data_IF_749106167436
#
_entry.id   IF_749106167436
#
_cell.length_a   1.000
_cell.length_b   1.000
_cell.length_c   1.000
_cell.angle_alpha   90.00
_cell.angle_beta   90.00
_cell.angle_gamma   90.00
#
_symmetry.space_group_name_H-M   'P 1'
#
loop_
_entity.id
_entity.type
_entity.pdbx_description
1 polymer ?
#
# COMPACT_ATOMS: atom_id res chain seq x y z
N UNK A 1 13.21 20.29 6.32
CA UNK A 1 13.43 19.38 7.79
C UNK A 1 11.67 20.32 8.25
N UNK A 2 12.65 22.00 8.55
CA UNK A 2 11.05 22.80 9.12
C UNK A 2 9.60 22.78 8.63
N UNK A 3 9.96 22.85 7.16
CA UNK A 3 8.79 22.71 6.62
C UNK A 3 7.85 21.47 6.51
N UNK A 4 8.96 20.23 6.40
CA UNK A 4 7.89 18.98 6.68
C UNK A 4 7.24 18.70 8.43
N UNK A 5 8.01 19.31 9.07
CA UNK A 5 7.16 19.62 10.58
C UNK A 5 6.12 20.08 10.77
N UNK A 6 6.14 21.51 9.74
CA UNK A 6 4.85 22.07 10.02
C UNK A 6 3.70 21.50 9.29
N UNK A 7 3.84 20.76 8.11
CA UNK A 7 2.93 20.13 7.44
C UNK A 7 2.43 18.63 8.54
N UNK A 8 3.66 18.68 9.25
CA UNK A 8 3.13 16.98 10.31
C UNK A 8 2.16 17.68 11.34
N UNK A 9 2.80 18.92 11.75
CA UNK A 9 1.84 19.55 13.08
C UNK A 9 0.18 19.88 12.50
N UNK A 10 0.38 20.51 11.40
CA UNK A 10 -1.00 21.00 11.16
C UNK A 10 -1.76 19.73 10.04
N UNK A 11 -1.13 18.47 9.87
CA UNK A 11 -1.71 17.30 9.78
C UNK A 11 -2.49 16.73 11.07
N UNK A 12 -1.75 16.77 12.03
CA UNK A 12 -1.84 15.63 13.41
C UNK A 12 -2.87 16.89 14.03
N UNK A 13 -3.42 18.24 13.95
CA UNK A 13 -4.19 18.48 14.32
C UNK A 13 -5.98 18.73 13.56
N UNK A 14 -5.34 18.24 12.34
CA UNK A 14 -6.76 17.95 11.56
C UNK A 14 -7.15 16.82 11.71
N UNK A 15 -6.07 15.85 12.15
CA UNK A 15 -6.84 14.35 12.13
C UNK A 15 -7.72 14.34 13.24
N UNK A 16 -7.41 14.97 14.47
CA UNK A 16 -8.47 14.61 16.06
C UNK A 16 -9.41 15.14 15.54
N UNK A 17 -10.29 15.96 14.64
CA UNK A 17 -11.48 16.37 14.41
C UNK A 17 -12.06 15.36 13.12
N UNK A 18 -11.26 14.18 12.35
CA UNK A 18 -11.63 13.29 11.81
C UNK A 18 -12.35 12.32 12.01
N UNK A 19 -13.28 11.78 11.93
CA UNK A 19 -14.71 10.60 12.01
C UNK A 19 -14.27 9.59 11.39
N UNK A 20 -13.28 9.81 10.24
CA UNK A 20 -12.66 8.18 9.42
C UNK A 20 -11.24 8.91 8.58
N UNK A 21 -10.09 8.18 8.71
CA UNK A 21 -9.13 8.54 8.24
C UNK A 21 -8.26 7.36 7.77
N UNK A 22 -8.26 7.86 6.21
CA UNK A 22 -7.16 6.41 5.54
C UNK A 22 -6.12 6.90 5.13
N UNK A 23 -4.76 6.10 5.53
CA UNK A 23 -3.85 6.37 4.90
C UNK A 23 -3.42 5.51 3.53
N UNK A 24 -2.45 5.41 2.61
CA UNK A 24 -1.84 5.23 1.60
C UNK A 24 -0.63 5.53 1.41
N UNK A 25 0.05 6.02 1.90
CA UNK A 25 1.76 6.61 1.94
C UNK A 25 2.31 5.25 1.82
N UNK A 26 3.13 5.11 0.71
CA UNK A 26 4.49 3.79 1.00
C UNK A 26 5.30 3.96 0.15
N UNK A 27 6.71 3.96 0.49
CA UNK A 27 7.45 4.23 -0.41
C UNK A 27 8.28 2.97 -0.43
N UNK A 28 8.34 2.28 -2.09
CA UNK A 28 9.47 0.73 -2.17
C UNK A 28 10.30 1.21 -1.46
N UNK A 29 10.55 -0.39 -1.15
CA UNK A 29 12.00 -0.65 0.03
C UNK A 29 12.42 0.26 0.91
N UNK A 30 11.36 1.32 1.52
CA UNK A 30 11.86 1.86 2.79
C UNK A 30 9.91 1.81 3.89
N UNK A 31 11.06 1.85 5.19
CA UNK A 31 9.23 1.79 5.96
C UNK A 31 8.14 2.92 5.63
N UNK A 32 7.23 2.43 5.83
CA UNK A 32 5.92 3.77 5.63
C UNK A 32 6.17 4.69 6.39
N UNK A 33 5.86 6.06 6.24
CA UNK A 33 6.12 7.22 7.03
C UNK A 33 5.26 7.77 8.32
N UNK A 34 5.78 7.90 9.40
CA UNK A 34 4.98 7.89 9.90
C UNK A 34 4.01 9.27 10.25
N UNK A 35 2.64 9.11 10.06
CA UNK A 35 2.21 10.33 9.75
C UNK A 35 1.12 10.16 11.04
N UNK A 36 0.74 9.18 11.64
CA UNK A 36 -0.15 9.61 12.83
C UNK A 36 0.20 9.20 13.99
N UNK A 37 0.89 9.92 15.03
CA UNK A 37 1.21 9.69 16.02
C UNK A 37 0.24 9.01 17.29
N UNK A 38 0.77 8.34 17.60
CA UNK A 38 -0.40 7.72 19.28
C UNK A 38 -1.19 8.89 19.88
N UNK A 39 -0.49 10.46 19.67
CA UNK A 39 -1.10 11.34 20.42
C UNK A 39 -2.08 11.96 19.41
N UNK A 40 -2.10 11.71 18.25
CA UNK A 40 -2.92 12.26 17.16
C UNK A 40 -4.57 11.05 17.33
N UNK A 41 -4.31 9.81 17.47
CA UNK A 41 -4.84 8.76 17.62
C UNK A 41 -5.99 9.24 18.89
N UNK A 42 -5.18 9.88 20.41
CA UNK A 42 -5.87 9.75 21.66
C UNK A 42 -6.95 11.09 21.78
N UNK A 43 -6.70 11.92 20.24
CA UNK A 43 -7.14 13.34 20.17
C UNK A 43 -8.65 13.05 19.33
N UNK A 44 -8.53 11.93 18.78
CA UNK A 44 -9.67 11.46 18.13
C UNK A 44 -11.32 11.11 18.89
N UNK A 45 -12.29 11.37 18.34
CA UNK A 45 -13.57 11.41 18.81
C UNK A 45 -13.58 9.58 19.12
N UNK A 46 -14.02 9.34 19.95
CA UNK A 46 -14.32 8.10 20.19
C UNK A 46 -15.11 7.24 19.17
N UNK A 47 -15.28 6.37 18.61
CA UNK A 47 -15.97 5.45 17.54
C UNK A 47 -15.16 5.80 15.75
N UNK A 48 -14.49 6.69 16.09
CA UNK A 48 -14.06 7.14 14.88
C UNK A 48 -12.61 5.95 14.25
N UNK A 49 -12.57 5.89 12.87
CA UNK A 49 -12.12 4.79 12.50
C UNK A 49 -10.47 5.19 11.75
N UNK A 50 -9.59 4.16 11.78
CA UNK A 50 -7.97 4.47 11.18
C UNK A 50 -8.13 3.28 10.14
N UNK A 51 -7.67 3.32 8.81
CA UNK A 51 -7.45 2.58 7.84
C UNK A 51 -6.46 2.42 6.96
N UNK A 52 -5.38 2.06 7.61
CA UNK A 52 -3.76 1.92 7.17
C UNK A 52 -3.79 0.84 6.28
N UNK A 53 -3.51 1.44 4.96
CA UNK A 53 -3.13 0.63 3.84
C UNK A 53 -1.81 0.38 3.79
N UNK A 54 -0.56 0.76 4.99
CA UNK A 54 0.36 0.68 4.64
C UNK A 54 1.09 -0.76 6.21
N UNK A 55 0.06 -0.95 5.93
CA UNK A 55 0.38 -1.39 7.59
C UNK A 55 1.73 -2.31 7.10
N UNK A 56 1.83 -3.24 6.16
CA UNK A 56 2.59 -4.34 5.54
C UNK A 56 4.39 -3.88 5.83
N UNK A 57 4.39 -2.54 5.60
CA UNK A 57 5.42 -2.00 5.65
C UNK A 57 5.79 -1.09 6.98
N UNK A 58 4.87 -1.15 8.21
CA UNK A 58 5.34 -0.89 9.33
C UNK A 58 3.70 -0.05 9.74
N UNK A 59 3.44 0.51 8.81
CA UNK A 59 2.24 1.33 9.17
C UNK A 59 2.60 3.11 8.88
N UNK A 60 1.36 3.68 8.13
CA UNK A 60 1.19 5.33 8.41
C UNK A 60 0.65 5.46 9.96
N UNK A 61 0.39 4.74 11.05
CA UNK A 61 -0.22 5.07 11.91
C UNK A 61 0.44 4.56 12.93
N UNK A 62 1.38 5.06 14.38
CA UNK A 62 1.78 4.19 15.57
C UNK A 62 1.26 3.13 15.82
N UNK A 63 0.06 3.31 16.16
CA UNK A 63 -0.65 2.53 16.72
C UNK A 63 -1.17 1.05 15.55
N UNK A 64 -0.67 1.28 14.36
CA UNK A 64 -1.44 0.36 13.88
C UNK A 64 -0.73 -1.16 13.83
N UNK A 65 -1.22 -2.63 13.95
CA UNK A 65 -0.69 -3.88 14.21
C UNK A 65 -0.91 -4.75 12.68
N UNK A 66 0.24 -5.02 12.37
CA UNK A 66 -0.41 -5.39 10.82
C UNK A 66 -0.92 -6.65 11.02
N UNK A 67 -1.72 -6.98 10.25
CA UNK A 67 -2.69 -7.78 9.93
C UNK A 67 -3.64 -8.17 10.42
N UNK A 68 -4.17 -6.88 11.85
CA UNK A 68 -5.28 -7.02 12.98
C UNK A 68 -6.00 -5.54 12.59
N UNK A 69 -7.24 -5.71 13.28
CA UNK A 69 -8.55 -5.12 14.03
C UNK A 69 -8.61 -4.54 15.29
N UNK A 70 -8.06 -3.16 15.77
CA UNK A 70 -7.61 -3.10 17.19
C UNK A 70 -8.31 -2.04 17.59
N UNK A 71 -8.85 -1.79 18.73
CA UNK A 71 -9.31 -0.59 19.31
C UNK A 71 -8.38 0.31 19.82
N UNK A 72 -7.85 1.27 19.91
CA UNK A 72 -7.19 2.18 20.92
C UNK A 72 -7.86 3.28 21.15
N UNK A 73 -7.80 3.76 22.43
CA UNK A 73 -8.68 4.88 22.60
C UNK A 73 -9.75 5.45 22.15
N UNK A 74 -10.76 4.16 22.28
CA UNK A 74 -11.77 4.52 21.59
C UNK A 74 -12.26 4.49 20.29
N UNK A 75 -11.20 4.17 19.38
CA UNK A 75 -10.72 4.48 17.95
C UNK A 75 -9.99 3.09 17.18
N UNK A 76 -10.68 3.07 16.29
CA UNK A 76 -10.97 1.10 15.33
C UNK A 76 -9.78 2.06 14.94
N UNK A 77 -8.65 0.73 14.26
CA UNK A 77 -7.71 0.78 13.52
C UNK A 77 -7.56 -0.44 12.97
N UNK A 78 -7.42 -0.50 11.79
CA UNK A 78 -7.48 -1.43 10.18
C UNK A 78 -6.11 -1.13 9.70
N UNK A 79 -5.70 -2.64 10.04
CA UNK A 79 -4.13 -2.83 9.18
C UNK A 79 -4.24 -4.22 8.52
N UNK A 80 -5.32 -4.25 7.93
CA UNK A 80 -4.83 -5.34 7.22
C UNK A 80 -4.06 -5.53 6.01
N UNK A 81 -3.15 -6.45 6.18
CA UNK A 81 -1.88 -6.78 4.49
C UNK A 81 -2.71 -7.47 3.92
N UNK A 82 -3.40 -7.62 4.03
CA UNK A 82 -4.15 -8.74 2.86
C UNK A 82 -5.41 -7.98 2.07
N UNK A 83 -5.58 -6.09 1.95
CA UNK A 83 -7.12 -6.13 1.52
C UNK A 83 -7.59 -6.66 0.75
N UNK A 84 -7.28 -6.55 -0.60
CA UNK A 84 -7.68 -7.66 -1.68
C UNK A 84 -8.67 -8.89 -1.48
N UNK A 85 -8.00 -10.11 -0.71
CA UNK A 85 -8.81 -11.13 -0.13
C UNK A 85 -9.92 -11.18 0.60
N UNK A 86 -10.33 -9.82 0.80
CA UNK A 86 -11.27 -9.08 1.69
C UNK A 86 -12.47 -9.41 0.11
N UNK A 87 -11.97 -8.94 -0.54
CA UNK A 87 -13.05 -8.88 -2.01
C UNK A 87 -12.41 -9.29 -3.47
N UNK A 88 -12.53 -11.05 -3.03
CA UNK A 88 -11.41 -12.25 -3.87
C UNK A 88 -12.11 -12.69 -5.15
N UNK A 89 -12.89 -12.87 -5.69
CA UNK A 89 -13.73 -12.17 -6.63
C UNK A 89 -13.77 -11.18 -7.36
N UNK A 90 -13.53 -9.96 -7.27
CA UNK A 90 -12.94 -9.02 -8.13
C UNK A 90 -11.49 -8.99 -8.18
N UNK A 91 -10.91 -8.50 -6.56
CA UNK A 91 -9.64 -8.73 -7.03
C UNK A 91 -8.78 -10.29 -7.72
N UNK A 92 -9.05 -11.13 -8.01
CA UNK A 92 -9.10 -12.27 -9.07
C UNK A 92 -9.33 -12.00 -10.44
N UNK A 93 -10.33 -11.04 -10.98
CA UNK A 93 -10.51 -10.73 -11.83
C UNK A 93 -9.94 -10.02 -12.63
N UNK A 94 -9.70 -8.95 -11.86
CA UNK A 94 -8.78 -7.89 -12.31
C UNK A 94 -7.41 -8.60 -12.58
N UNK A 95 -6.93 -9.10 -11.79
CA UNK A 95 -5.41 -9.51 -11.97
C UNK A 95 -5.37 -10.83 -12.81
N UNK A 96 -5.98 -11.12 -13.57
CA UNK A 96 -6.59 -12.11 -14.19
C UNK A 96 -6.22 -11.70 -15.15
N UNK A 97 -6.93 -10.54 -15.84
CA UNK A 97 -7.21 -9.55 -17.01
C UNK A 97 -5.48 -9.23 -17.23
N UNK A 98 -4.77 -8.58 -15.91
CA UNK A 98 -3.11 -8.08 -16.24
C UNK A 98 -2.38 -9.26 -16.72
N UNK A 99 -2.06 -10.49 -15.69
CA UNK A 99 -1.52 -11.71 -16.50
C UNK A 99 -1.91 -11.94 -18.09
N UNK A 100 -3.35 -12.14 -18.37
CA UNK A 100 -3.72 -12.44 -19.40
C UNK A 100 -3.22 -10.90 -20.67
N UNK A 101 -3.13 -10.15 -20.51
CA UNK A 101 -2.65 -8.97 -21.04
C UNK A 101 -1.18 -9.26 -21.33
N UNK A 102 -0.04 -9.56 -20.15
CA UNK A 102 1.02 -9.89 -20.57
C UNK A 102 1.62 -11.24 -21.14
N UNK A 103 0.55 -12.22 -21.33
CA UNK A 103 1.02 -13.09 -21.70
C UNK A 103 0.35 -13.19 -23.11
N UNK A 104 -0.70 -12.56 -23.51
CA UNK A 104 -0.86 -11.91 -24.99
C UNK A 104 0.14 -11.27 -25.48
N UNK A 105 1.12 -10.13 -25.09
CA UNK A 105 2.38 -9.32 -25.37
C UNK A 105 3.76 -10.54 -25.67
N UNK A 106 3.92 -11.55 -24.69
CA UNK A 106 4.89 -12.34 -25.03
C UNK A 106 5.03 -13.03 -25.65
N UNK A 107 3.12 -13.34 -26.15
CA UNK A 107 3.03 -15.05 -27.20
C UNK A 107 1.95 -14.77 -27.75
N UNK A 108 1.99 -14.07 -28.57
CA UNK A 108 0.99 -12.94 -29.92
C UNK A 108 0.13 -14.49 -30.18
N UNK A 109 0.76 -15.17 -30.73
CA UNK A 109 0.96 -16.68 -31.58
C UNK A 109 0.65 -17.44 -31.17
N UNK A 110 0.70 -18.09 -28.90
CA UNK A 110 0.66 -18.95 -28.63
C UNK A 110 2.27 -19.27 -28.30
N UNK A 111 3.05 -19.13 -29.10
CA UNK A 111 4.35 -19.63 -28.34
C UNK A 111 5.30 -17.91 -28.06
N UNK A 112 6.14 -18.48 -26.65
CA UNK A 112 6.89 -17.36 -26.65
C UNK A 112 7.77 -16.46 -27.26
N UNK A 113 7.35 -15.02 -27.56
CA UNK A 113 8.45 -14.26 -28.35
C UNK A 113 8.84 -13.18 -27.47
N UNK A 114 10.07 -13.20 -26.81
CA UNK A 114 10.58 -12.52 -25.71
C UNK A 114 11.67 -11.67 -26.69
N UNK A 115 10.65 -10.37 -26.87
CA UNK A 115 11.50 -9.43 -27.55
C UNK A 115 12.00 -8.43 -26.27
N UNK A 116 13.51 -8.89 -25.75
CA UNK A 116 14.24 -8.21 -24.72
C UNK A 116 14.85 -6.25 -24.68
N UNK A 117 14.48 -6.17 -26.16
CA UNK A 117 14.36 -4.18 -26.93
C UNK A 117 13.26 -3.56 -26.20
N UNK A 118 11.80 -4.61 -26.05
CA UNK A 118 10.42 -3.52 -25.56
C UNK A 118 10.57 -3.40 -23.83
N UNK A 119 10.37 -2.43 -23.26
CA UNK A 119 10.24 -1.90 -22.44
C UNK A 119 9.60 -3.20 -20.97
N UNK A 120 8.01 -3.25 -21.54
CA UNK A 120 7.66 -4.28 -20.83
C UNK A 120 8.00 -5.70 -20.57
N UNK A 121 8.22 -6.08 -21.63
CA UNK A 121 9.30 -7.90 -21.46
C UNK A 121 10.93 -7.51 -20.66
N UNK A 122 11.56 -6.66 -20.98
CA UNK A 122 12.64 -6.27 -20.08
C UNK A 122 12.14 -5.59 -18.42
N UNK A 123 11.03 -4.90 -18.54
CA UNK A 123 10.99 -4.64 -17.20
C UNK A 123 10.39 -5.83 -16.20
N UNK A 124 9.83 -6.96 -17.26
CA UNK A 124 8.94 -7.70 -16.58
C UNK A 124 9.71 -8.87 -16.26
N UNK A 125 10.92 -8.83 -16.53
CA UNK A 125 12.01 -10.26 -16.63
C UNK A 125 12.74 -10.11 -15.25
N UNK A 126 13.25 -10.78 -14.31
CA UNK A 126 14.13 -10.32 -13.13
C UNK A 126 15.18 -11.21 -13.18
N UNK A 127 15.07 -11.99 -13.74
CA UNK A 127 16.15 -13.65 -13.77
C UNK A 127 16.76 -13.71 -15.29
N UNK A 128 16.83 -12.77 -16.43
CA UNK A 128 17.58 -13.04 -17.23
C UNK A 128 18.99 -12.75 -16.53
N UNK A 129 19.90 -13.58 -17.06
CA UNK A 129 21.26 -13.75 -16.95
C UNK A 129 21.76 -13.09 -17.89
N UNK A 130 22.41 -11.70 -18.23
CA UNK A 130 22.85 -11.18 -19.33
C UNK A 130 24.08 -12.35 -19.48
N UNK A 131 23.69 -12.78 -21.06
CA UNK A 131 25.34 -13.31 -21.11
C UNK A 131 26.12 -12.27 -21.61
N UNK A 132 27.38 -12.38 -20.53
CA UNK A 132 28.73 -11.49 -21.56
C UNK A 132 29.07 -11.62 -22.72
N UNK A 133 29.19 -10.75 -23.28
CA UNK A 133 29.49 -11.22 -24.83
C UNK A 133 31.06 -10.52 -24.98
#
# INVERSE_FOLDING_TARGET
AEQQSQQQSALEERIADMDVVVTTALVPGRPAPLLIPASAVERMRPGSVIVDLAAETGGNCELTEPGSEIVRAGVTIVGLTNLAATMPYHASQLYARNVSALLQHLAPNGELALDFADEITAGACVTRSEVAV
#
